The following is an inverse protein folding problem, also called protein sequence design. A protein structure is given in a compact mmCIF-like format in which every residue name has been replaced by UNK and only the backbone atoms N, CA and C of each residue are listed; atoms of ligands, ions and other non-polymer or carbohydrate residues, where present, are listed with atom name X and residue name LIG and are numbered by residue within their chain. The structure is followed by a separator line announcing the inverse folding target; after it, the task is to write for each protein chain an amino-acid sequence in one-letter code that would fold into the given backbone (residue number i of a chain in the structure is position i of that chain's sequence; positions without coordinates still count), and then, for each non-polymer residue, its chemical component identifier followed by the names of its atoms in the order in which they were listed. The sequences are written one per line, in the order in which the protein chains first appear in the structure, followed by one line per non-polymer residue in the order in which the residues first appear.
data_IF_022916458472
#
_entry.id   IF_022916458472
#
_cell.length_a   1.000
_cell.length_b   1.000
_cell.length_c   1.000
_cell.angle_alpha   90.00
_cell.angle_beta   90.00
_cell.angle_gamma   90.00
#
_symmetry.space_group_name_H-M   'P 1'
#
loop_
_entity.id
_entity.type
_entity.pdbx_description
1 polymer ?
#
# COMPACT_ATOMS: atom_id res chain seq x y z
N UNK A 1 -7.14 -12.78 2.93
CA UNK A 1 -6.76 -11.49 3.24
C UNK A 1 -5.87 -11.97 4.52
N UNK A 2 -5.20 -11.33 4.79
CA UNK A 2 -3.79 -11.43 6.39
C UNK A 2 -3.87 -10.05 6.43
N UNK A 3 -3.76 -10.11 8.06
CA UNK A 3 -3.42 -8.55 8.77
C UNK A 3 -2.21 -7.87 8.26
N UNK A 4 -1.25 -8.50 7.68
CA UNK A 4 -0.13 -8.33 7.18
C UNK A 4 -0.66 -6.50 6.10
N UNK A 5 -1.81 -7.51 5.23
CA UNK A 5 -2.03 -6.56 4.45
C UNK A 5 -2.73 -5.12 4.73
N UNK A 6 -3.63 -5.64 5.63
CA UNK A 6 -4.21 -4.24 6.38
C UNK A 6 -3.07 -3.31 7.10
N UNK A 7 -2.40 -4.04 7.34
CA UNK A 7 -1.52 -2.92 8.24
C UNK A 7 -0.76 -1.88 7.03
N UNK A 8 -0.21 -3.05 6.45
CA UNK A 8 0.50 -1.69 4.77
C UNK A 8 -0.64 -1.06 4.42
N UNK A 9 -2.11 -1.29 4.03
CA UNK A 9 -3.06 -0.22 3.94
C UNK A 9 -2.99 0.57 4.83
N UNK A 10 -2.97 0.40 6.21
CA UNK A 10 -3.21 1.79 6.85
C UNK A 10 -1.91 2.48 6.65
N UNK A 11 -0.64 2.13 6.54
CA UNK A 11 0.72 2.55 6.70
C UNK A 11 0.14 3.78 5.48
N UNK A 12 0.26 3.14 4.52
CA UNK A 12 0.00 3.53 2.99
C UNK A 12 -1.10 5.06 3.05
N UNK A 13 -2.13 4.60 3.59
CA UNK A 13 -3.12 5.63 3.76
C UNK A 13 -2.70 6.67 4.75
N UNK A 14 -1.75 6.44 6.07
CA UNK A 14 -1.27 7.44 6.48
C UNK A 14 -0.04 8.15 6.28
N UNK A 15 0.82 7.64 5.30
CA UNK A 15 1.98 7.78 4.24
C UNK A 15 1.54 9.06 3.08
N UNK A 16 0.21 8.37 2.78
CA UNK A 16 0.10 8.82 1.55
C UNK A 16 1.06 8.87 0.42
N UNK A 17 1.90 7.85 0.96
CA UNK A 17 3.26 7.45 -0.12
C UNK A 17 3.29 5.63 0.04
N UNK A 18 4.32 5.27 -0.45
CA UNK A 18 4.20 4.00 -0.76
C UNK A 18 5.95 3.66 -0.33
N UNK A 19 6.42 4.69 -0.67
CA UNK A 19 7.54 5.05 -0.07
C UNK A 19 7.84 5.16 1.15
N UNK A 20 7.54 6.39 1.99
CA UNK A 20 7.20 6.40 2.90
C UNK A 20 6.30 5.30 4.04
N UNK A 21 5.60 4.85 3.54
CA UNK A 21 4.81 3.36 4.15
C UNK A 21 6.10 2.19 4.60
N UNK A 22 6.94 2.20 3.22
CA UNK A 22 7.57 0.88 3.30
C UNK A 22 8.53 0.97 4.29
N UNK A 23 9.51 2.35 4.40
CA UNK A 23 10.27 3.21 5.29
C UNK A 23 9.98 2.85 6.89
N UNK A 24 8.53 3.42 7.32
CA UNK A 24 7.72 3.45 8.55
C UNK A 24 7.86 1.41 9.10
N UNK A 25 7.50 0.65 7.95
CA UNK A 25 7.37 -0.37 8.17
C UNK A 25 8.18 -1.37 8.28
N UNK A 26 9.72 -0.42 7.53
CA UNK A 26 11.22 -1.75 8.01
C UNK A 26 10.68 -2.69 6.90
N UNK A 27 10.38 -1.99 5.31
CA UNK A 27 9.85 -3.00 4.10
C UNK A 27 10.45 -2.14 3.12
N UNK A 28 10.17 -3.14 2.15
CA UNK A 28 11.00 -2.56 0.53
C UNK A 28 9.50 -2.01 -0.07
N UNK A 29 9.37 -0.90 -0.55
CA UNK A 29 8.20 -0.16 -1.40
C UNK A 29 7.98 -0.97 -2.49
N UNK A 30 8.43 -2.11 -3.09
CA UNK A 30 8.02 -3.19 -3.82
C UNK A 30 7.10 -4.29 -3.41
N UNK A 31 7.78 -4.84 -2.01
CA UNK A 31 7.06 -5.82 -1.10
C UNK A 31 5.10 -5.27 -0.86
N UNK A 32 5.62 -3.22 -0.53
CA UNK A 32 4.14 -2.79 0.08
C UNK A 32 3.44 -2.99 -0.62
N UNK A 33 3.97 -2.45 -2.18
CA UNK A 33 3.08 -2.64 -3.12
C UNK A 33 2.33 -3.77 -3.77
N UNK A 34 3.31 -4.97 -3.07
CA UNK A 34 2.02 -6.01 -3.75
C UNK A 34 1.20 -6.65 -2.53
N UNK A 35 1.85 -6.35 -1.30
CA UNK A 35 0.54 -6.77 -0.59
C UNK A 35 -0.60 -5.47 -0.57
N UNK A 36 -0.56 -4.76 -0.92
CA UNK A 36 -1.62 -3.74 -1.57
C UNK A 36 -2.56 -4.27 -2.42
N UNK A 37 -1.59 -4.47 -3.55
CA UNK A 37 -2.27 -5.44 -5.17
C UNK A 37 -2.98 -6.53 -4.73
N UNK A 38 -2.60 -7.30 -3.59
CA UNK A 38 -3.08 -8.36 -3.91
C UNK A 38 -4.38 -8.32 -2.69
N UNK A 39 -4.57 -7.03 -1.93
CA UNK A 39 -5.35 -6.89 -1.27
C UNK A 39 -6.35 -6.41 -2.07
N UNK A 40 -6.29 -5.74 -3.21
CA UNK A 40 -7.31 -4.75 -4.36
C UNK A 40 -7.77 -5.85 -4.94
N UNK A 41 -6.91 -7.09 -5.25
CA UNK A 41 -7.67 -8.49 -6.07
C UNK A 41 -8.21 -8.92 -5.46
N UNK A 42 -7.86 -9.00 -4.27
CA UNK A 42 -9.30 -10.38 -3.05
C UNK A 42 -10.62 -9.12 -3.09
N UNK A 43 -10.50 -8.38 -2.93
CA UNK A 43 -11.63 -7.42 -2.43
C UNK A 43 -12.08 -7.06 -3.76
N UNK A 44 -11.66 -7.10 -5.09
CA UNK A 44 -12.33 -6.78 -6.22
C UNK A 44 -12.00 -5.10 -6.31
N UNK A 45 -11.45 -4.51 -6.01
CA UNK A 45 -11.86 -2.79 -5.57
C UNK A 45 -10.29 -2.13 -5.91
N UNK A 46 -10.26 -0.98 -6.51
CA UNK A 46 -8.96 -0.37 -5.83
C UNK A 46 -8.88 0.58 -4.93
N UNK A 47 -8.19 0.20 -3.99
CA UNK A 47 -7.99 1.42 -2.54
C UNK A 47 -6.65 1.97 -2.81
N UNK A 48 -5.99 2.76 -3.93
CA UNK A 48 -5.49 4.00 -3.83
C UNK A 48 -5.38 4.25 -5.12
N UNK A 49 -5.63 5.22 -5.78
CA UNK A 49 -5.18 5.54 -7.34
C UNK A 49 -3.37 5.70 -7.42
N UNK A 50 -3.02 4.72 -8.50
CA UNK A 50 -1.33 5.20 -8.75
C UNK A 50 -1.37 6.84 -9.62
N UNK A 51 -1.96 7.02 -10.17
CA UNK A 51 -1.70 8.35 -11.01
C UNK A 51 -0.86 9.34 -10.01
N UNK A 52 0.13 8.94 -10.47
CA UNK A 52 1.26 10.31 -9.84
C UNK A 52 0.94 11.97 -10.38
N UNK A 53 -0.03 12.46 -9.61
CA UNK A 53 -0.58 14.05 -9.49
C UNK A 53 -0.39 14.32 -8.46
N UNK A 54 0.92 14.96 -8.11
CA UNK A 54 0.89 16.32 -7.94
C UNK A 54 2.49 16.91 -8.20
N UNK A 55 2.15 18.10 -9.21
CA UNK A 55 3.77 17.97 -10.01
C UNK A 55 4.53 19.54 -8.20
#
# INVERSE_FOLDING_TARGET
MDINQLEVLIAVAREKSFSRAAESLGRTQPAVSQAIRRLEQEIGEKLFDRSSKDG
#
